data_IF_986814337989
#
_entry.id   IF_986814337989
#
_cell.length_a   1.000
_cell.length_b   1.000
_cell.length_c   1.000
_cell.angle_alpha   90.00
_cell.angle_beta   90.00
_cell.angle_gamma   90.00
#
_symmetry.space_group_name_H-M   'P 1'
#
loop_
_entity.id
_entity.type
_entity.pdbx_description
1 polymer ?
#
# COMPACT_ATOMS: atom_id res chain seq x y z
N UNK A 1 28.71 31.92 -46.70
CA UNK A 1 28.63 30.86 -45.82
C UNK A 1 28.32 29.55 -45.90
N UNK A 2 29.15 28.59 -45.22
CA UNK A 2 29.38 27.42 -46.24
C UNK A 2 28.13 26.41 -45.31
N UNK A 3 27.30 26.15 -46.67
CA UNK A 3 25.83 25.68 -46.46
C UNK A 3 25.93 24.50 -45.44
N UNK A 4 27.32 23.24 -46.12
CA UNK A 4 27.64 22.00 -45.27
C UNK A 4 27.70 22.39 -43.45
N UNK A 5 28.12 23.65 -42.97
CA UNK A 5 28.69 23.61 -41.88
C UNK A 5 27.18 24.15 -40.92
N UNK A 6 26.20 24.89 -41.82
CA UNK A 6 25.16 24.71 -40.76
C UNK A 6 23.67 23.80 -41.00
N UNK A 7 24.08 22.92 -41.78
CA UNK A 7 23.81 21.30 -41.92
C UNK A 7 24.18 20.65 -40.50
N UNK A 8 25.63 20.41 -40.56
CA UNK A 8 25.88 19.67 -39.46
C UNK A 8 25.26 19.95 -38.12
N UNK A 9 25.55 21.52 -37.74
CA UNK A 9 24.97 22.17 -36.09
C UNK A 9 23.22 21.89 -36.40
N UNK A 10 22.85 21.81 -37.75
CA UNK A 10 21.01 21.55 -37.29
C UNK A 10 21.00 19.79 -37.04
N UNK A 11 21.84 19.36 -37.64
CA UNK A 11 21.15 17.41 -37.62
C UNK A 11 22.11 17.85 -36.08
N UNK A 12 23.31 18.01 -34.97
CA UNK A 12 23.78 17.79 -34.00
C UNK A 12 22.26 18.36 -32.87
N UNK A 13 21.96 19.49 -33.19
CA UNK A 13 20.99 20.19 -32.67
C UNK A 13 19.72 19.47 -32.66
N UNK A 14 19.53 18.60 -33.43
CA UNK A 14 18.02 17.85 -33.60
C UNK A 14 18.54 16.50 -32.68
N UNK A 15 19.74 15.78 -33.08
CA UNK A 15 19.90 14.62 -32.29
C UNK A 15 20.20 15.05 -30.72
N UNK A 16 20.77 16.13 -30.06
CA UNK A 16 20.15 16.56 -28.95
C UNK A 16 19.28 16.38 -27.88
N UNK A 17 17.87 17.55 -28.93
CA UNK A 17 16.61 17.40 -28.41
C UNK A 17 15.95 15.70 -28.67
N UNK A 18 15.84 15.15 -29.42
CA UNK A 18 15.86 13.60 -29.54
C UNK A 18 16.44 12.96 -28.51
N UNK A 19 18.03 12.89 -27.75
CA UNK A 19 18.49 12.38 -27.05
C UNK A 19 17.32 12.63 -25.66
N UNK A 20 17.41 14.23 -25.06
CA UNK A 20 16.81 14.76 -24.63
C UNK A 20 15.49 13.99 -24.09
N UNK A 21 14.54 14.02 -25.03
CA UNK A 21 12.94 13.32 -25.16
C UNK A 21 13.09 12.28 -24.52
N UNK A 22 14.26 11.58 -25.02
CA UNK A 22 14.51 10.20 -24.97
C UNK A 22 14.91 9.58 -23.65
N UNK A 23 15.38 10.84 -22.88
CA UNK A 23 15.93 10.18 -21.25
C UNK A 23 14.61 10.79 -20.51
N UNK A 24 13.94 11.69 -21.15
CA UNK A 24 12.80 12.22 -20.07
C UNK A 24 11.64 10.77 -20.37
N UNK A 25 11.48 9.93 -21.30
CA UNK A 25 10.78 9.39 -21.19
C UNK A 25 10.82 8.04 -20.39
N UNK A 26 12.61 7.83 -20.62
CA UNK A 26 12.44 6.95 -19.70
C UNK A 26 12.58 6.95 -18.01
N UNK A 27 12.95 8.13 -17.38
CA UNK A 27 12.72 8.63 -16.24
C UNK A 27 10.77 8.65 -16.12
N UNK A 28 10.36 9.26 -16.77
CA UNK A 28 8.92 8.84 -16.86
C UNK A 28 8.19 7.77 -16.12
N UNK A 29 8.67 6.71 -17.23
CA UNK A 29 8.22 5.36 -17.41
C UNK A 29 8.94 4.37 -16.09
N UNK A 30 10.18 4.94 -15.71
CA UNK A 30 10.58 4.16 -14.44
C UNK A 30 9.64 4.66 -13.25
N UNK A 31 9.40 5.86 -12.77
CA UNK A 31 8.82 6.80 -11.70
C UNK A 31 6.96 5.93 -12.05
N UNK A 32 6.44 5.83 -12.98
CA UNK A 32 5.16 4.98 -13.26
C UNK A 32 4.97 3.99 -12.58
N UNK A 33 6.27 3.12 -13.28
CA UNK A 33 6.94 1.66 -12.64
C UNK A 33 6.83 1.68 -11.16
N UNK A 34 7.43 2.36 -10.55
CA UNK A 34 7.67 2.10 -8.98
C UNK A 34 6.17 3.14 -8.35
N UNK A 35 5.33 3.90 -9.03
CA UNK A 35 4.26 4.22 -8.81
C UNK A 35 3.20 3.49 -8.48
N UNK A 36 2.97 2.37 -9.63
CA UNK A 36 2.62 1.59 -9.53
C UNK A 36 2.27 0.30 -8.57
N UNK A 37 3.82 -0.15 -8.55
CA UNK A 37 4.12 -0.88 -7.50
C UNK A 37 4.16 -0.50 -6.26
N UNK A 38 4.15 0.58 -5.74
CA UNK A 38 3.65 0.99 -4.23
C UNK A 38 1.79 1.10 -4.71
N UNK A 39 1.07 1.46 -5.14
CA UNK A 39 -0.26 1.16 -5.14
C UNK A 39 -0.63 0.07 -4.98
N UNK A 40 -0.34 -0.82 -5.65
CA UNK A 40 -0.25 -2.57 -5.22
C UNK A 40 -0.15 -3.04 -4.02
N UNK A 41 1.16 -2.60 -3.50
CA UNK A 41 1.90 -2.83 -2.18
C UNK A 41 0.49 -1.89 -0.81
N UNK A 42 0.32 -0.51 -1.37
CA UNK A 42 -0.90 -0.26 -0.67
C UNK A 42 -1.85 -0.56 -0.67
N UNK A 43 -2.84 -1.26 -1.89
CA UNK A 43 -3.90 -2.15 -2.16
C UNK A 43 -3.77 -3.58 -1.11
N UNK A 44 -2.45 -4.42 -1.19
CA UNK A 44 -2.60 -5.23 -0.70
C UNK A 44 -2.55 -4.78 0.82
N UNK A 45 -1.69 -4.19 1.84
CA UNK A 45 -1.58 -3.49 2.64
C UNK A 45 -3.00 -3.45 3.37
N UNK A 46 -4.11 -2.64 2.98
CA UNK A 46 -5.64 -2.48 3.34
C UNK A 46 -6.02 -3.63 3.03
N UNK A 47 -6.09 -4.40 2.36
CA UNK A 47 -6.97 -6.13 2.45
C UNK A 47 -6.75 -6.78 3.10
N UNK A 48 -4.94 -6.90 3.78
CA UNK A 48 -4.67 -7.48 4.91
C UNK A 48 -5.60 -7.02 6.30
N UNK A 49 -5.33 -5.30 6.34
CA UNK A 49 -6.62 -4.99 7.21
C UNK A 49 -7.42 -5.61 6.99
N UNK A 50 -8.19 -5.54 5.96
CA UNK A 50 -9.79 -5.29 5.99
C UNK A 50 -9.57 -7.00 6.74
N UNK A 51 -8.97 -8.10 6.17
CA UNK A 51 -8.83 -9.90 7.01
C UNK A 51 -9.01 -9.35 8.40
N UNK A 52 -7.95 -8.85 8.85
CA UNK A 52 -7.42 -8.44 10.33
C UNK A 52 -9.07 -8.02 10.87
N UNK A 53 -9.82 -7.11 10.24
CA UNK A 53 -11.18 -6.64 11.12
C UNK A 53 -12.25 -7.80 10.57
N UNK A 54 -11.96 -8.52 9.97
CA UNK A 54 -12.88 -9.91 9.41
C UNK A 54 -12.65 -10.90 10.34
N UNK A 55 -11.33 -11.41 11.05
CA UNK A 55 -10.95 -12.47 11.85
C UNK A 55 -11.45 -11.97 13.40
N UNK A 56 -11.42 -10.52 13.67
CA UNK A 56 -11.63 -9.73 14.80
C UNK A 56 -13.36 -10.04 14.75
N UNK A 57 -14.20 -9.19 14.20
CA UNK A 57 -15.95 -9.95 14.26
C UNK A 57 -15.66 -11.43 14.29
N UNK A 58 -14.99 -12.10 13.47
CA UNK A 58 -15.07 -13.96 14.01
C UNK A 58 -15.20 -13.85 15.27
N UNK A 59 -13.65 -13.69 15.70
CA UNK A 59 -13.39 -13.76 17.48
C UNK A 59 -14.67 -13.20 18.40
N UNK A 60 -14.95 -11.94 18.23
CA UNK A 60 -15.88 -11.18 18.94
C UNK A 60 -17.17 -11.74 18.72
N UNK A 61 -17.72 -12.92 17.89
CA UNK A 61 -18.53 -13.39 17.56
C UNK A 61 -18.81 -14.58 18.83
N UNK A 62 -17.72 -15.31 18.18
CA UNK A 62 -17.46 -16.63 18.85
C UNK A 62 -17.08 -16.43 20.51
N UNK A 63 -16.07 -15.08 20.82
CA UNK A 63 -16.21 -14.93 22.23
C UNK A 63 -17.44 -14.59 23.09
N UNK A 64 -18.07 -14.12 22.25
CA UNK A 64 -19.51 -13.98 22.90
C UNK A 64 -20.30 -15.35 23.08
N UNK A 65 -19.98 -16.66 22.34
CA UNK A 65 -20.59 -17.82 22.54
C UNK A 65 -19.38 -18.58 24.22
N UNK A 66 -18.51 -18.16 24.05
CA UNK A 66 -17.51 -18.65 24.96
C UNK A 66 -16.98 -17.53 26.15
N UNK A 67 -17.82 -17.66 26.95
CA UNK A 67 -17.63 -16.78 28.62
C UNK A 67 -15.98 -16.97 28.55
N UNK A 68 -14.84 -15.86 28.32
CA UNK A 68 -13.95 -15.68 28.76
C UNK A 68 -12.56 -15.57 28.52
N UNK A 69 -12.79 -15.15 27.26
CA UNK A 69 -10.75 -14.62 26.30
C UNK A 69 -11.40 -13.39 25.85
N UNK A 70 -10.47 -12.38 26.84
CA UNK A 70 -10.01 -11.41 26.39
C UNK A 70 -10.39 -10.78 25.30
N UNK A 71 -11.37 -9.88 25.64
CA UNK A 71 -12.00 -8.62 25.13
C UNK A 71 -10.92 -7.41 25.05
N UNK A 72 -9.97 -7.15 24.75
CA UNK A 72 -8.89 -5.99 25.04
C UNK A 72 -7.31 -6.15 24.59
N UNK A 73 -7.53 -7.37 23.48
CA UNK A 73 -6.14 -8.07 23.54
C UNK A 73 -5.53 -7.46 22.22
N UNK A 74 -4.25 -7.08 21.76
CA UNK A 74 -3.92 -6.99 20.59
C UNK A 74 -3.54 -9.06 20.30
N UNK A 75 -4.10 -9.01 19.02
CA UNK A 75 -3.78 -10.14 18.17
C UNK A 75 -2.87 -9.74 17.14
N UNK A 76 -1.96 -10.62 17.08
CA UNK A 76 -0.44 -10.54 15.55
C UNK A 76 0.52 -10.30 16.27
N UNK A 77 1.61 -10.46 15.12
CA UNK A 77 1.43 -10.36 13.66
C UNK A 77 1.22 -11.93 13.56
N UNK A 78 0.14 -11.73 12.54
CA UNK A 78 0.04 -12.82 11.52
C UNK A 78 0.01 -12.71 10.48
N UNK A 79 0.91 -13.61 9.88
CA UNK A 79 1.18 -13.70 8.50
C UNK A 79 -0.18 -14.23 7.49
N UNK A 80 -0.30 -13.80 6.32
CA UNK A 80 -1.60 -14.00 4.81
C UNK A 80 -0.56 -13.30 3.75
N UNK A 81 -0.14 -14.18 2.79
CA UNK A 81 0.67 -13.84 1.74
C UNK A 81 1.79 -13.27 1.93
N UNK A 82 2.06 -12.10 1.30
CA UNK A 82 3.03 -11.58 1.06
C UNK A 82 3.18 -10.41 2.46
N UNK A 83 2.40 -10.43 3.66
CA UNK A 83 2.68 -9.65 4.66
C UNK A 83 1.84 -10.13 5.62
N UNK A 84 1.88 -9.01 6.44
CA UNK A 84 1.39 -9.41 7.95
C UNK A 84 0.30 -8.13 8.67
N UNK A 85 -0.93 -9.00 8.94
CA UNK A 85 -1.88 -8.04 9.79
C UNK A 85 -1.77 -7.94 11.27
N UNK A 86 -2.42 -7.08 12.28
CA UNK A 86 -2.11 -6.87 13.36
C UNK A 86 -3.54 -6.44 14.15
N UNK A 87 -4.35 -7.23 14.57
CA UNK A 87 -5.53 -6.16 15.35
C UNK A 87 -5.54 -6.08 16.85
N UNK A 88 -5.94 -4.80 17.28
CA UNK A 88 -6.27 -4.03 18.59
C UNK A 88 -7.52 -3.82 18.65
N UNK A 89 -8.11 -4.27 19.62
CA UNK A 89 -9.80 -4.45 20.40
C UNK A 89 -9.30 -3.32 21.59
N UNK A 90 -9.85 -2.47 21.43
CA UNK A 90 -10.06 -1.25 22.28
C UNK A 90 -11.47 -1.15 23.07
N UNK A 91 -11.93 -1.50 23.47
CA UNK A 91 -13.29 -2.28 24.06
C UNK A 91 -14.10 -0.59 24.63
N UNK A 92 -12.95 0.08 25.42
CA UNK A 92 -13.64 1.49 26.22
C UNK A 92 -14.23 2.08 24.93
N UNK A 93 -13.79 2.21 23.92
CA UNK A 93 -14.25 3.37 22.48
C UNK A 93 -15.46 1.98 21.53
N UNK A 94 -15.21 0.84 21.94
CA UNK A 94 -15.83 -0.12 21.23
C UNK A 94 -15.31 -0.20 19.74
N UNK A 95 -14.65 -0.07 19.64
CA UNK A 95 -13.26 0.15 18.36
C UNK A 95 -12.40 -1.04 18.37
N UNK A 96 -12.41 -1.76 16.81
CA UNK A 96 -11.19 -2.70 16.46
C UNK A 96 -10.49 -1.78 15.28
N UNK A 97 -9.46 -1.90 15.19
CA UNK A 97 -8.22 -1.55 14.74
C UNK A 97 -7.96 -2.63 14.08
N UNK A 98 -7.03 -2.87 12.89
CA UNK A 98 -6.53 -3.57 12.42
C UNK A 98 -5.63 -3.08 11.33
N UNK A 99 -4.02 -3.21 11.35
CA UNK A 99 -2.99 -2.71 10.54
C UNK A 99 -2.79 -3.87 9.74
N UNK A 100 -2.44 -3.83 8.35
CA UNK A 100 -2.05 -4.75 7.82
C UNK A 100 -0.70 -4.23 6.65
N UNK A 101 0.17 -4.61 6.76
CA UNK A 101 1.96 -4.50 5.91
C UNK A 101 2.19 -5.37 5.50
N UNK A 102 2.60 -4.62 4.23
CA UNK A 102 3.57 -5.44 2.83
C UNK A 102 4.61 -4.48 2.88
N UNK A 103 5.74 -5.07 2.26
CA UNK A 103 6.60 -4.62 1.88
C UNK A 103 7.32 -3.29 2.89
N UNK A 104 7.01 -2.99 3.89
CA UNK A 104 7.18 -1.77 4.71
C UNK A 104 5.95 -0.61 4.23
N UNK A 105 5.10 -0.68 3.40
CA UNK A 105 3.86 -0.11 3.33
C UNK A 105 2.63 -0.57 4.33
N UNK A 106 2.49 0.19 5.08
CA UNK A 106 1.23 0.06 6.15
C UNK A 106 0.13 0.93 6.06
N UNK A 107 -1.30 -0.31 5.92
CA UNK A 107 -2.39 0.46 6.12
C UNK A 107 -3.49 0.10 7.22
N UNK A 108 -4.14 1.06 7.53
CA UNK A 108 -4.72 1.24 8.97
C UNK A 108 -6.55 1.47 8.53
N UNK A 109 -7.29 0.14 8.62
CA UNK A 109 -8.51 0.12 8.67
C UNK A 109 -9.11 0.27 10.36
N UNK A 110 -10.04 0.77 10.54
CA UNK A 110 -10.78 0.86 12.18
C UNK A 110 -12.49 0.56 11.74
N UNK A 111 -13.37 -0.24 12.88
CA UNK A 111 -14.53 -0.79 12.51
C UNK A 111 -14.80 -0.13 14.20
N UNK A 112 -15.31 1.03 14.02
CA UNK A 112 -16.33 1.23 15.13
C UNK A 112 -17.75 0.34 15.71
N UNK A 113 -17.74 -0.50 16.64
CA UNK A 113 -19.29 -1.33 16.76
C UNK A 113 -19.68 -0.71 18.09
N UNK A 114 -21.41 -0.71 17.98
CA UNK A 114 -22.07 -0.48 19.33
C UNK A 114 -22.63 -1.53 19.52
N UNK A 115 -22.31 -2.14 21.17
CA UNK A 115 -23.17 -3.07 21.35
C UNK A 115 -24.27 -2.92 21.16
N UNK A 116 -25.71 -3.75 21.13
CA UNK A 116 -26.63 -3.50 21.26
C UNK A 116 -27.76 -4.02 22.58
#
# INVERSE_FOLDING_TARGET
MNRRGVALITVVVIMLTIALIGASLVELASTVNISAHNMIDEAKARYLAEAGIAQAIHTLRTAATDTGKGAGETIGPIPLGDGVYTVTFNIKDSLIISVGEVNGVSKKVQLQYSAL
#
